data_IF_329692246258
#
_entry.id   IF_329692246258
#
_cell.length_a   1.000
_cell.length_b   1.000
_cell.length_c   1.000
_cell.angle_alpha   90.00
_cell.angle_beta   90.00
_cell.angle_gamma   90.00
#
_symmetry.space_group_name_H-M   'P 1'
#
loop_
_entity.id
_entity.type
_entity.pdbx_description
1 polymer ?
#
# COMPACT_ATOMS: atom_id res chain seq x y z
N UNK A 1 -4.74 -11.56 7.30
CA UNK A 1 -5.38 -13.13 8.23
C UNK A 1 -4.55 -13.68 7.98
N UNK A 2 -4.21 -14.98 8.75
CA UNK A 2 -3.19 -15.84 7.78
C UNK A 2 -4.12 -16.77 6.89
N UNK A 3 -3.11 -17.57 5.57
CA UNK A 3 -3.65 -17.82 4.52
C UNK A 3 -4.48 -19.05 4.43
N UNK A 4 -4.20 -20.47 5.64
CA UNK A 4 -4.56 -20.96 5.76
C UNK A 4 -6.47 -21.31 6.52
N UNK A 5 -6.37 -20.10 7.54
CA UNK A 5 -7.73 -19.72 7.85
C UNK A 5 -8.52 -19.05 6.67
N UNK A 6 -7.88 -18.18 5.80
CA UNK A 6 -8.74 -17.86 4.60
C UNK A 6 -8.91 -18.58 3.82
N UNK A 7 -7.95 -19.81 3.93
CA UNK A 7 -8.48 -21.39 2.30
C UNK A 7 -9.64 -21.87 3.32
N UNK A 8 -9.78 -21.66 4.33
CA UNK A 8 -11.06 -22.49 5.36
C UNK A 8 -12.24 -21.93 5.36
N UNK A 9 -12.29 -20.45 5.70
CA UNK A 9 -13.31 -19.35 5.87
C UNK A 9 -13.91 -19.27 4.26
N UNK A 10 -12.86 -19.09 3.13
CA UNK A 10 -13.77 -18.52 2.10
C UNK A 10 -14.73 -19.76 1.42
N UNK A 11 -13.92 -20.62 1.25
CA UNK A 11 -15.18 -21.97 1.14
C UNK A 11 -15.96 -22.68 1.57
N UNK A 12 -16.10 -22.10 3.07
CA UNK A 12 -16.95 -22.28 3.94
C UNK A 12 -18.31 -21.29 3.89
N UNK A 13 -18.05 -19.70 3.74
CA UNK A 13 -19.04 -19.09 3.20
C UNK A 13 -19.54 -19.08 1.87
N UNK A 14 -18.18 -19.77 1.24
CA UNK A 14 -19.16 -19.78 -0.41
C UNK A 14 -20.19 -21.30 -0.37
N UNK A 15 -20.33 -22.07 0.53
CA UNK A 15 -21.25 -22.90 0.54
C UNK A 15 -22.02 -22.00 1.31
N UNK A 16 -21.89 -21.50 2.33
CA UNK A 16 -23.11 -21.29 3.30
C UNK A 16 -23.99 -20.01 2.24
N UNK A 17 -23.28 -19.87 1.50
CA UNK A 17 -24.30 -18.71 0.34
C UNK A 17 -24.60 -18.96 -0.80
N UNK A 18 -24.24 -20.38 -0.91
CA UNK A 18 -25.34 -21.13 -2.23
C UNK A 18 -24.18 -21.45 -3.52
N UNK A 19 -23.33 -21.11 -3.24
CA UNK A 19 -21.85 -21.50 -4.15
C UNK A 19 -21.23 -22.47 -4.12
N UNK A 20 -21.87 -23.78 -3.96
CA UNK A 20 -21.25 -24.99 -3.92
C UNK A 20 -20.64 -25.87 -5.08
N UNK A 21 -20.73 -25.20 -5.94
CA UNK A 21 -19.92 -25.96 -7.13
C UNK A 21 -19.25 -24.66 -7.44
N UNK A 22 -18.61 -23.89 -6.82
CA UNK A 22 -17.47 -22.58 -6.74
C UNK A 22 -15.72 -23.07 -6.35
N UNK A 23 -14.91 -22.72 -6.71
CA UNK A 23 -13.68 -22.92 -6.53
C UNK A 23 -13.21 -21.67 -5.65
N UNK A 24 -12.31 -22.16 -4.79
CA UNK A 24 -11.35 -21.18 -4.37
C UNK A 24 -9.73 -21.02 -4.61
N UNK A 25 -9.04 -20.00 -4.56
CA UNK A 25 -7.53 -19.81 -4.90
C UNK A 25 -6.94 -18.82 -4.95
N UNK A 26 -5.84 -18.73 -4.41
CA UNK A 26 -4.64 -17.47 -4.17
C UNK A 26 -4.40 -16.88 -5.37
N UNK A 27 -4.03 -15.69 -5.60
CA UNK A 27 -3.19 -14.91 -6.72
C UNK A 27 -2.15 -14.16 -6.24
N UNK A 28 -1.18 -13.70 -6.61
CA UNK A 28 0.14 -13.17 -6.33
C UNK A 28 -0.32 -11.38 -6.83
N UNK A 29 -1.44 -11.08 -7.13
CA UNK A 29 -1.91 -9.93 -7.59
C UNK A 29 -1.66 -8.66 -6.07
N UNK A 30 -1.04 -7.73 -6.48
CA UNK A 30 -0.87 -6.73 -5.11
C UNK A 30 -1.63 -5.44 -5.53
N UNK A 31 -2.88 -5.44 -6.87
CA UNK A 31 -3.52 -4.26 -7.08
C UNK A 31 -5.00 -4.66 -6.92
N UNK A 32 -5.28 -6.03 -6.80
CA UNK A 32 -6.76 -6.43 -6.72
C UNK A 32 -6.83 -7.08 -5.28
N UNK A 33 -7.13 -7.48 -4.25
CA UNK A 33 -7.63 -7.98 -3.53
C UNK A 33 -8.63 -8.82 -3.46
N UNK A 34 -9.87 -8.87 -4.00
CA UNK A 34 -10.46 -10.25 -4.41
C UNK A 34 -10.75 -10.25 -6.30
N UNK A 35 -11.16 -10.94 -6.62
CA UNK A 35 -11.76 -11.47 -8.19
C UNK A 35 -12.46 -12.46 -8.19
N UNK A 36 -14.12 -12.39 -8.87
CA UNK A 36 -14.73 -13.51 -9.02
C UNK A 36 -14.82 -13.39 -10.68
N UNK A 37 -14.91 -15.11 -10.83
CA UNK A 37 -14.88 -15.21 -12.41
C UNK A 37 -15.83 -16.18 -12.18
N UNK A 38 -17.00 -15.47 -12.99
CA UNK A 38 -18.45 -16.38 -13.11
C UNK A 38 -18.90 -17.55 -14.11
N UNK A 39 -17.54 -17.34 -15.29
CA UNK A 39 -17.70 -18.43 -16.05
C UNK A 39 -16.40 -19.97 -15.75
N UNK A 40 -15.81 -19.31 -14.64
CA UNK A 40 -14.38 -20.29 -14.34
C UNK A 40 -15.03 -21.16 -13.09
N UNK A 41 -16.50 -20.22 -12.30
CA UNK A 41 -16.86 -20.47 -10.79
C UNK A 41 -15.98 -20.18 -10.10
N UNK A 42 -15.15 -19.42 -10.18
CA UNK A 42 -13.66 -18.85 -9.34
C UNK A 42 -13.64 -17.66 -8.51
N UNK A 43 -13.55 -17.89 -7.17
CA UNK A 43 -13.18 -17.13 -6.37
C UNK A 43 -11.76 -16.56 -6.46
N UNK A 44 -11.13 -16.04 -6.21
CA UNK A 44 -9.47 -15.37 -6.27
C UNK A 44 -9.44 -14.62 -5.24
N UNK A 45 -8.67 -14.21 -4.02
CA UNK A 45 -7.88 -13.75 -3.02
C UNK A 45 -6.64 -13.37 -3.30
N UNK A 46 -5.77 -12.09 -3.40
CA UNK A 46 -4.43 -12.15 -3.08
C UNK A 46 -3.81 -12.05 -1.91
N UNK A 47 -3.16 -13.34 -2.01
CA UNK A 47 -2.23 -13.93 -0.62
C UNK A 47 -1.44 -12.71 -0.42
N UNK A 48 -0.89 -11.92 -0.85
CA UNK A 48 -0.08 -10.92 -0.73
C UNK A 48 -1.15 -9.65 0.54
N UNK A 49 -2.12 -9.22 0.18
CA UNK A 49 -3.09 -8.73 0.76
C UNK A 49 -3.85 -9.17 1.55
N UNK A 50 -4.34 -10.67 1.66
CA UNK A 50 -4.76 -11.44 3.24
C UNK A 50 -4.00 -11.36 3.63
N UNK A 51 -2.27 -11.61 3.89
CA UNK A 51 -1.26 -11.43 4.43
C UNK A 51 -1.67 -10.69 5.73
N UNK A 52 -1.47 -8.91 4.95
CA UNK A 52 -1.19 -7.59 5.41
C UNK A 52 -2.24 -7.19 6.17
N UNK A 53 -3.85 -7.80 5.84
CA UNK A 53 -4.44 -7.17 6.28
C UNK A 53 -5.29 -7.54 7.24
N UNK A 54 -6.42 -6.92 7.93
CA UNK A 54 -6.96 -7.70 9.36
C UNK A 54 -8.78 -8.46 8.64
N UNK A 55 -8.66 -9.33 9.62
CA UNK A 55 -9.42 -10.50 9.08
C UNK A 55 -10.87 -9.86 8.90
N UNK A 56 -11.44 -9.05 9.21
CA UNK A 56 -12.57 -7.89 8.88
C UNK A 56 -12.51 -7.80 7.32
N UNK A 57 -11.09 -7.49 7.12
CA UNK A 57 -11.14 -6.48 5.64
C UNK A 57 -11.22 -8.30 4.50
N UNK A 58 -10.57 -9.06 5.00
CA UNK A 58 -10.34 -10.23 4.32
C UNK A 58 -12.18 -10.75 3.81
N UNK A 59 -12.66 -10.75 4.88
CA UNK A 59 -13.90 -11.41 5.23
C UNK A 59 -14.46 -10.46 4.09
N UNK A 60 -14.81 -9.22 4.25
CA UNK A 60 -15.60 -7.78 3.41
C UNK A 60 -14.99 -8.39 2.30
N UNK A 61 -13.94 -9.25 2.10
CA UNK A 61 -13.61 -8.49 0.63
C UNK A 61 -14.52 -10.17 -0.35
N UNK A 62 -13.89 -11.04 0.95
CA UNK A 62 -14.24 -13.01 0.41
C UNK A 62 -16.14 -12.71 0.26
N UNK A 63 -16.77 -11.53 1.42
CA UNK A 63 -18.00 -11.90 0.57
C UNK A 63 -18.62 -10.84 -0.32
N UNK A 64 -17.85 -9.84 -0.89
CA UNK A 64 -17.83 -8.81 -1.96
C UNK A 64 -17.38 -10.00 -3.27
N UNK A 65 -16.41 -10.57 -3.43
CA UNK A 65 -16.50 -11.81 -4.38
C UNK A 65 -17.25 -12.68 -4.34
N UNK A 66 -18.16 -13.41 -3.67
CA UNK A 66 -19.20 -14.15 -3.00
C UNK A 66 -21.04 -13.28 -4.42
N UNK A 67 -21.11 -12.21 -3.92
CA UNK A 67 -22.21 -11.24 -3.78
C UNK A 67 -21.76 -10.84 -5.63
N UNK A 68 -20.65 -10.89 -5.82
CA UNK A 68 -20.55 -10.70 -7.69
C UNK A 68 -21.27 -12.58 -7.69
N UNK A 69 -20.91 -13.42 -7.89
CA UNK A 69 -20.99 -14.64 -7.92
C UNK A 69 -22.75 -15.63 -7.86
N UNK A 70 -23.24 -14.17 -6.85
CA UNK A 70 -24.38 -14.71 -6.78
C UNK A 70 -25.12 -13.50 -7.53
N UNK A 71 -25.05 -12.20 -7.92
CA UNK A 71 -25.56 -11.22 -9.06
C UNK A 71 -25.68 -11.35 -10.23
N UNK A 72 -24.22 -12.36 -10.50
CA UNK A 72 -23.91 -12.68 -12.26
C UNK A 72 -23.23 -11.19 -12.55
N UNK A 73 -22.23 -12.05 -13.55
CA UNK A 73 -21.17 -11.02 -14.49
C UNK A 73 -21.45 -9.28 -14.77
N UNK A 74 -22.96 -9.34 -15.46
CA UNK A 74 -23.59 -8.09 -16.32
C UNK A 74 -24.08 -6.98 -15.10
N UNK A 75 -24.02 -7.95 -13.58
CA UNK A 75 -24.49 -6.88 -12.44
C UNK A 75 -23.42 -5.74 -11.92
N UNK A 76 -22.01 -6.08 -12.32
CA UNK A 76 -21.00 -4.88 -11.43
C UNK A 76 -21.59 -5.04 -10.22
N UNK A 77 -20.95 -3.19 -9.98
CA UNK A 77 -21.99 -2.75 -8.44
C UNK A 77 -23.05 -2.35 -8.59
N UNK A 78 -24.03 -2.94 -9.43
CA UNK A 78 -25.29 -1.99 -9.24
C UNK A 78 -26.11 -2.04 -8.76
N UNK A 79 -27.39 -1.79 -7.84
CA UNK A 79 -28.46 -2.31 -7.37
C UNK A 79 -28.84 -3.78 -6.92
N UNK A 80 -28.57 -4.46 -7.58
CA UNK A 80 -28.62 -5.94 -7.34
C UNK A 80 -27.66 -6.41 -6.72
N UNK A 81 -26.35 -5.91 -7.17
CA UNK A 81 -25.37 -6.29 -6.24
C UNK A 81 -25.06 -6.24 -4.81
N UNK A 82 -25.16 -4.90 -4.81
CA UNK A 82 -25.60 -3.77 -2.88
C UNK A 82 -26.38 -4.36 -2.41
N UNK A 83 -27.92 -5.27 -2.79
CA UNK A 83 -28.66 -5.79 -2.28
C UNK A 83 -27.99 -6.81 -1.58
N UNK A 84 -27.70 -7.55 -2.65
CA UNK A 84 -26.91 -9.15 -2.42
C UNK A 84 -25.63 -9.04 -1.05
N UNK A 85 -24.45 -8.02 -1.39
CA UNK A 85 -23.63 -7.66 -0.89
C UNK A 85 -23.84 -7.29 0.65
N UNK A 86 -25.34 -6.64 0.77
CA UNK A 86 -25.53 -6.43 2.39
C UNK A 86 -25.93 -7.44 3.11
N UNK A 87 -27.13 -8.18 2.10
CA UNK A 87 -27.84 -9.46 2.40
C UNK A 87 -26.87 -10.28 3.13
N UNK A 88 -25.33 -10.44 2.71
CA UNK A 88 -24.88 -11.29 3.12
C UNK A 88 -23.63 -11.04 4.27
N UNK A 89 -24.12 -9.88 4.59
CA UNK A 89 -22.91 -9.17 5.46
C UNK A 89 -21.56 -8.34 4.37
N UNK A 90 -21.52 -8.30 3.73
CA UNK A 90 -20.44 -7.27 3.27
C UNK A 90 -21.00 -5.56 3.31
N UNK A 91 -19.91 -4.66 3.34
CA UNK A 91 -20.17 -3.16 3.14
C UNK A 91 -21.12 -2.51 2.19
N UNK A 92 -20.89 -3.57 1.08
CA UNK A 92 -21.59 -3.56 -0.32
C UNK A 92 -20.87 -2.00 -0.85
N UNK A 93 -19.65 -1.57 -0.44
CA UNK A 93 -18.79 -0.76 -1.35
C UNK A 93 -17.96 -1.41 -2.51
N UNK A 94 -18.08 -0.40 -3.41
CA UNK A 94 -17.09 -0.86 -4.27
C UNK A 94 -15.98 -1.46 -4.72
N UNK A 95 -14.80 -0.01 -3.59
CA UNK A 95 -13.46 -0.54 -3.36
C UNK A 95 -13.53 -0.45 -1.85
N UNK A 96 -12.35 -1.06 -1.40
CA UNK A 96 -11.81 -1.34 -0.32
C UNK A 96 -11.11 0.49 -0.27
N UNK A 97 -11.70 0.88 0.89
CA UNK A 97 -11.04 2.35 1.31
C UNK A 97 -9.12 2.15 1.70
N UNK A 98 -9.54 3.23 2.26
CA UNK A 98 -7.83 3.83 2.68
C UNK A 98 -7.34 3.07 3.85
N UNK A 99 -7.88 2.14 4.43
CA UNK A 99 -7.59 1.43 5.69
C UNK A 99 -6.41 0.04 4.88
N UNK A 100 -7.63 -0.64 4.53
CA UNK A 100 -6.24 -1.50 3.38
C UNK A 100 -5.17 -0.91 3.48
N UNK A 101 -4.22 -2.25 3.86
CA UNK A 101 -3.08 -1.96 3.31
C UNK A 101 -2.57 -2.61 2.23
N UNK A 102 -1.74 -1.58 1.39
CA UNK A 102 -1.34 -2.35 0.08
C UNK A 102 -0.07 -3.23 -0.32
N UNK A 103 0.31 -4.08 -0.38
CA UNK A 103 2.13 -4.63 -0.63
C UNK A 103 2.80 -3.47 -1.08
N UNK A 104 4.11 -3.62 -1.14
CA UNK A 104 4.89 -2.67 -1.59
C UNK A 104 4.93 -2.59 -3.10
N UNK A 105 5.54 -2.14 -3.71
CA UNK A 105 5.50 -2.17 -5.51
C UNK A 105 7.09 -2.78 -5.49
N UNK A 106 7.12 -3.32 -6.87
CA UNK A 106 8.50 -4.34 -6.85
C UNK A 106 9.87 -2.97 -7.03
N UNK A 107 9.13 -2.07 -7.77
CA UNK A 107 10.13 -0.69 -8.21
C UNK A 107 9.44 0.29 -7.79
N UNK A 108 10.43 1.27 -7.32
CA UNK A 108 10.08 2.75 -7.17
C UNK A 108 11.40 3.61 -8.02
N UNK A 109 11.05 4.93 -8.27
CA UNK A 109 11.58 5.62 -9.15
C UNK A 109 11.30 7.46 -8.29
N UNK A 110 12.17 8.27 -8.17
CA UNK A 110 11.78 9.26 -8.13
C UNK A 110 12.44 10.36 -9.09
N UNK A 111 11.47 11.47 -9.03
CA UNK A 111 11.98 12.44 -10.30
C UNK A 111 13.27 13.11 -9.50
N UNK A 112 13.82 13.32 -10.36
CA UNK A 112 15.58 14.01 -9.73
C UNK A 112 15.21 15.70 -9.44
N UNK A 113 14.09 16.09 -9.89
CA UNK A 113 13.52 17.77 -9.75
C UNK A 113 12.41 18.08 -8.71
N UNK A 114 11.58 17.18 -8.81
CA UNK A 114 10.17 17.88 -7.55
C UNK A 114 10.08 16.55 -6.80
N UNK A 115 11.09 15.22 -7.15
CA UNK A 115 11.01 14.38 -6.32
C UNK A 115 9.53 13.72 -5.75
N UNK A 116 8.77 13.53 -6.84
CA UNK A 116 7.53 12.76 -6.68
C UNK A 116 7.92 11.27 -6.87
N UNK A 117 7.83 10.30 -5.56
CA UNK A 117 7.63 9.14 -6.22
C UNK A 117 6.73 7.93 -7.09
N UNK A 118 6.98 7.18 -7.84
CA UNK A 118 6.31 6.54 -8.71
C UNK A 118 6.58 5.21 -8.64
N UNK A 119 5.27 4.42 -8.55
CA UNK A 119 5.71 3.20 -8.21
C UNK A 119 5.37 1.92 -9.37
N UNK A 120 5.77 0.70 -9.58
CA UNK A 120 6.00 -0.05 -10.64
C UNK A 120 5.93 -1.21 -10.27
N UNK A 121 5.04 -2.24 -10.79
CA UNK A 121 5.00 -3.66 -10.41
C UNK A 121 6.04 -4.53 -11.46
N UNK A 122 6.30 -3.90 -12.55
CA UNK A 122 7.45 -4.53 -13.91
C UNK A 122 8.23 -3.37 -13.78
N UNK A 123 9.21 -3.42 -14.23
CA UNK A 123 10.02 -2.57 -15.28
C UNK A 123 9.88 -1.68 -16.29
N UNK A 124 9.31 -0.45 -16.68
CA UNK A 124 8.97 -0.32 -17.98
C UNK A 124 9.77 -0.85 -18.92
N UNK A 125 9.49 -0.65 -19.89
CA UNK A 125 10.11 -1.25 -21.37
C UNK A 125 10.58 -0.30 -22.42
N UNK A 126 10.47 1.09 -21.60
CA UNK A 126 10.97 2.08 -22.24
C UNK A 126 10.99 3.32 -21.26
N UNK A 127 12.17 4.34 -21.15
CA UNK A 127 12.29 5.00 -20.33
C UNK A 127 11.54 6.07 -20.25
N UNK A 128 10.85 6.49 -19.12
CA UNK A 128 9.98 7.04 -18.71
C UNK A 128 10.55 8.65 -17.57
N UNK A 129 9.93 9.75 -18.06
CA UNK A 129 10.32 10.90 -17.22
C UNK A 129 8.75 11.40 -16.61
N UNK A 130 9.14 12.54 -15.79
CA UNK A 130 8.13 12.87 -14.88
C UNK A 130 6.98 13.75 -15.73
N UNK A 131 6.10 13.34 -16.00
CA UNK A 131 4.84 14.20 -16.83
C UNK A 131 4.74 15.34 -15.84
N UNK A 132 4.56 16.20 -15.10
CA UNK A 132 4.69 16.99 -14.64
C UNK A 132 5.32 18.24 -14.71
N UNK A 133 6.82 17.70 -14.29
CA UNK A 133 8.79 18.88 -14.58
C UNK A 133 8.09 18.46 -16.40
N UNK A 134 8.14 17.60 -16.86
CA UNK A 134 8.14 17.25 -18.50
C UNK A 134 7.50 18.29 -19.48
N UNK A 135 6.34 18.65 -18.74
CA UNK A 135 4.98 19.21 -19.57
C UNK A 135 4.31 18.37 -19.98
N UNK A 136 4.36 17.16 -19.90
CA UNK A 136 3.65 16.13 -20.55
C UNK A 136 4.12 15.27 -21.47
N UNK A 137 5.48 16.01 -21.97
CA UNK A 137 6.51 15.24 -23.03
C UNK A 137 7.23 14.29 -22.50
N UNK A 138 8.28 13.70 -23.02
CA UNK A 138 9.46 13.06 -22.66
C UNK A 138 10.75 13.92 -22.83
N UNK A 139 11.12 13.68 -21.69
CA UNK A 139 12.50 14.90 -21.42
C UNK A 139 13.76 14.48 -20.54
N UNK A 140 15.03 14.03 -21.27
CA UNK A 140 15.62 13.33 -20.54
C UNK A 140 16.21 13.95 -19.15
N UNK A 141 16.64 14.78 -18.48
CA UNK A 141 16.55 15.51 -17.50
C UNK A 141 15.84 15.29 -16.54
N UNK A 142 14.68 14.68 -16.44
CA UNK A 142 13.59 14.05 -15.36
C UNK A 142 13.10 12.45 -15.92
N UNK A 143 14.09 11.55 -16.47
CA UNK A 143 13.97 10.47 -16.33
C UNK A 143 14.30 9.75 -14.98
N UNK A 144 13.09 8.85 -14.93
CA UNK A 144 12.82 8.04 -13.45
C UNK A 144 13.99 6.75 -13.77
N UNK A 145 14.48 6.93 -12.91
CA UNK A 145 16.11 5.57 -12.50
C UNK A 145 15.14 4.53 -11.44
N UNK A 146 14.73 3.67 -11.86
CA UNK A 146 13.87 2.97 -10.73
C UNK A 146 15.22 1.39 -10.32
N UNK A 147 14.68 1.47 -9.35
CA UNK A 147 15.17 0.63 -8.24
C UNK A 147 14.28 -0.21 -7.49
N UNK A 148 14.49 -1.61 -7.02
CA UNK A 148 13.80 -2.41 -6.28
C UNK A 148 13.70 -1.97 -5.15
N UNK A 149 12.55 -1.77 -4.86
CA UNK A 149 11.90 -1.37 -3.46
C UNK A 149 12.59 -2.21 -2.32
N UNK A 150 12.62 -3.17 -2.68
CA UNK A 150 13.53 -4.62 -1.66
C UNK A 150 14.89 -3.41 -1.61
N UNK A 151 15.83 -2.95 -2.10
CA UNK A 151 16.82 -2.66 -2.03
C UNK A 151 16.86 -0.57 -1.05
N UNK A 152 15.81 -0.08 -1.88
CA UNK A 152 15.65 0.93 -1.23
C UNK A 152 13.98 1.61 -1.39
N UNK A 153 13.86 1.56 -0.71
CA UNK A 153 11.98 2.07 -0.07
C UNK A 153 12.24 3.81 -0.21
N UNK A 154 10.75 4.48 -1.28
CA UNK A 154 10.76 5.74 -0.92
C UNK A 154 9.81 5.96 -0.92
N UNK A 155 9.20 6.44 0.07
CA UNK A 155 7.73 7.29 0.94
C UNK A 155 7.39 8.67 0.17
N UNK A 156 6.39 8.86 0.43
CA UNK A 156 5.86 10.51 0.36
C UNK A 156 5.10 10.39 1.57
N UNK A 157 5.80 11.79 2.15
CA UNK A 157 5.48 11.77 3.43
C UNK A 157 4.94 13.22 3.85
N UNK A 158 4.40 13.71 4.66
CA UNK A 158 4.20 15.23 4.80
C UNK A 158 4.71 15.63 6.36
N UNK A 159 5.70 16.91 5.64
CA UNK A 159 6.05 17.33 6.45
C UNK A 159 4.95 18.76 7.37
N UNK A 160 5.35 18.28 8.67
CA UNK A 160 4.11 19.29 9.66
C UNK A 160 5.37 20.63 9.83
N UNK A 161 4.23 21.99 9.72
CA UNK A 161 5.37 22.81 10.29
C UNK A 161 4.47 23.35 11.34
N UNK A 162 4.70 24.30 12.01
CA UNK A 162 4.00 25.16 13.08
C UNK A 162 2.83 26.38 11.70
N UNK A 163 3.20 26.14 10.93
CA UNK A 163 2.06 27.16 10.12
C UNK A 163 1.91 26.73 8.37
N UNK A 164 2.16 25.33 8.31
CA UNK A 164 2.38 24.40 7.13
C UNK A 164 2.34 23.09 6.90
N UNK A 165 1.10 22.08 6.34
CA UNK A 165 1.72 21.31 5.98
C UNK A 165 2.33 20.95 4.26
N UNK A 166 3.41 20.50 3.96
CA UNK A 166 3.39 20.06 2.80
C UNK A 166 4.20 18.50 2.53
N UNK A 167 3.58 18.16 1.42
CA UNK A 167 4.61 17.07 1.25
C UNK A 167 6.06 17.07 0.45
N UNK A 168 6.89 15.97 1.13
CA UNK A 168 8.28 15.44 0.92
C UNK A 168 8.58 14.02 0.51
N UNK A 169 9.41 13.55 -0.04
CA UNK A 169 9.91 12.25 -0.31
C UNK A 169 10.83 11.63 0.58
N UNK A 170 10.78 10.50 1.04
CA UNK A 170 11.77 9.99 2.67
C UNK A 170 12.18 8.88 1.32
N UNK A 171 13.81 8.82 1.01
CA UNK A 171 14.25 7.66 1.31
C UNK A 171 14.61 6.40 2.74
N UNK A 172 13.83 5.71 2.70
CA UNK A 172 14.46 4.84 3.93
C UNK A 172 15.64 3.67 3.66
N UNK A 173 15.95 3.50 4.52
CA UNK A 173 16.82 2.21 4.66
C UNK A 173 16.94 1.90 5.95
N UNK A 174 16.14 0.48 6.23
CA UNK A 174 16.64 -0.33 7.68
C UNK A 174 15.81 0.77 8.67
N UNK A 175 15.09 0.05 9.07
CA UNK A 175 13.96 0.79 10.32
C UNK A 175 14.05 -0.15 11.71
N UNK A 176 15.75 0.37 12.10
CA UNK A 176 15.51 -0.41 13.40
C UNK A 176 14.93 0.47 14.34
N UNK A 177 14.16 -0.10 15.69
CA UNK A 177 13.53 0.68 16.43
C UNK A 177 14.86 1.63 16.81
N UNK A 178 13.50 3.16 16.79
CA UNK A 178 14.64 4.12 17.63
C UNK A 178 14.89 4.88 16.42
N UNK A 179 14.96 4.38 14.73
CA UNK A 179 16.27 5.06 14.09
C UNK A 179 15.28 4.89 12.65
N UNK A 180 15.81 6.20 11.82
CA UNK A 180 15.38 5.89 10.32
C UNK A 180 16.45 6.33 9.76
N UNK A 181 16.66 5.97 8.58
CA UNK A 181 18.05 6.81 7.49
C UNK A 181 17.10 7.34 6.87
N UNK A 182 17.41 8.66 6.68
CA UNK A 182 17.13 9.82 5.59
C UNK A 182 18.57 10.00 4.82
N UNK A 183 18.33 10.00 3.05
CA UNK A 183 19.36 10.66 2.71
C UNK A 183 20.93 10.17 3.20
N UNK A 184 20.96 9.08 3.50
CA UNK A 184 21.95 8.40 4.37
C UNK A 184 22.59 8.83 5.17
N UNK A 185 21.78 9.52 6.36
CA UNK A 185 22.19 9.73 7.78
C UNK A 185 21.06 9.33 8.60
N UNK A 186 21.46 8.63 9.53
CA UNK A 186 20.64 7.94 10.81
C UNK A 186 20.11 8.59 11.81
N UNK A 187 18.78 8.71 11.71
CA UNK A 187 17.96 9.77 12.56
C UNK A 187 17.05 9.12 13.92
N UNK A 188 17.52 9.52 14.94
CA UNK A 188 16.31 9.21 15.95
C UNK A 188 14.94 9.57 15.70
N UNK A 189 13.96 8.63 15.97
CA UNK A 189 12.70 8.72 15.75
C UNK A 189 11.66 8.49 16.91
N UNK A 190 10.93 8.89 16.92
CA UNK A 190 10.14 8.16 18.19
C UNK A 190 8.57 8.15 17.50
N UNK A 191 7.82 6.86 17.43
CA UNK A 191 6.49 6.74 17.69
C UNK A 191 5.56 7.42 18.36
N UNK A 192 4.57 8.10 17.79
CA UNK A 192 3.71 8.61 18.58
C UNK A 192 1.88 8.16 17.91
N UNK A 193 0.85 8.61 18.73
CA UNK A 193 -0.41 8.50 18.15
C UNK A 193 -0.43 9.75 17.90
N UNK A 194 -1.30 10.14 16.93
CA UNK A 194 -1.78 11.78 16.50
C UNK A 194 -3.34 11.22 16.27
N UNK A 195 -4.12 11.61 16.78
CA UNK A 195 -5.60 11.15 16.78
C UNK A 195 -5.63 9.73 16.77
N UNK A 196 -5.95 9.19 15.71
CA UNK A 196 -5.98 7.91 15.11
C UNK A 196 -5.25 7.31 14.54
N UNK A 197 -4.00 8.46 14.15
CA UNK A 197 -3.19 7.89 12.53
C UNK A 197 -1.84 7.80 14.13
N UNK A 198 -0.98 6.16 13.95
CA UNK A 198 -0.08 6.31 13.98
C UNK A 198 1.24 7.00 13.26
N UNK A 199 2.22 7.58 13.72
CA UNK A 199 3.07 8.84 13.66
C UNK A 199 4.48 8.71 13.96
N UNK A 200 5.25 8.73 12.87
CA UNK A 200 7.10 8.75 13.53
C UNK A 200 7.52 10.23 13.58
N UNK A 201 7.46 10.27 14.55
CA UNK A 201 8.66 12.10 14.73
C UNK A 201 10.03 11.81 14.74
N UNK A 202 10.68 12.74 14.19
CA UNK A 202 11.89 12.86 13.99
C UNK A 202 12.28 14.38 14.17
N UNK A 203 13.39 14.83 15.55
CA UNK A 203 13.35 16.05 15.37
C UNK A 203 14.30 16.95 14.30
N UNK A 204 13.41 18.25 13.95
CA UNK A 204 14.21 18.85 13.10
C UNK A 204 15.89 19.44 13.02
N UNK A 205 16.00 18.98 14.58
CA UNK A 205 18.25 19.34 14.28
C UNK A 205 18.81 18.24 13.88
N UNK A 206 17.94 16.90 13.53
CA UNK A 206 18.88 15.86 13.43
C UNK A 206 18.49 15.11 11.47
N UNK A 207 17.85 16.32 11.31
CA UNK A 207 17.43 16.40 9.35
C UNK A 207 18.77 16.70 8.77
N UNK A 208 19.10 16.15 7.81
CA UNK A 208 20.41 16.27 7.26
C UNK A 208 20.59 17.52 6.48
N UNK A 209 21.43 18.23 5.75
CA UNK A 209 21.72 19.36 5.06
C UNK A 209 21.22 19.47 4.17
N UNK A 210 21.09 17.59 3.37
CA UNK A 210 20.87 17.48 1.45
C UNK A 210 19.18 17.30 1.89
N UNK A 211 18.44 17.13 2.97
CA UNK A 211 17.30 17.20 3.08
C UNK A 211 16.74 18.88 3.03
N UNK A 212 17.37 19.55 4.04
CA UNK A 212 17.02 20.63 4.42
C UNK A 212 17.20 22.10 3.17
N UNK A 213 18.37 21.38 2.19
CA UNK A 213 18.50 21.90 0.72
C UNK A 213 17.22 21.17 0.04
N UNK A 214 16.99 20.17 -0.40
CA UNK A 214 15.62 19.77 -0.94
C UNK A 214 14.45 20.49 -0.68
N UNK A 215 14.23 20.97 0.75
CA UNK A 215 12.31 21.19 1.16
C UNK A 215 13.58 22.35 2.25
N UNK A 216 13.61 23.84 1.72
CA UNK A 216 14.05 24.73 2.15
C UNK A 216 13.21 25.38 3.45
N UNK A 217 11.84 24.99 3.34
CA UNK A 217 10.88 25.19 4.30
C UNK A 217 10.86 24.60 5.76
N UNK A 218 11.87 23.53 5.88
CA UNK A 218 12.02 22.81 6.78
C UNK A 218 13.46 22.93 7.44
N UNK A 219 14.11 23.63 7.33
CA UNK A 219 15.21 25.12 7.81
C UNK A 219 14.94 25.76 8.83
N UNK A 220 13.60 26.85 8.36
CA UNK A 220 13.17 28.01 8.87
C UNK A 220 11.89 27.74 9.94
N UNK A 221 11.45 26.71 10.02
CA UNK A 221 10.02 26.43 10.63
C UNK A 221 10.15 24.86 11.41
N UNK A 222 9.37 24.81 12.94
CA UNK A 222 9.67 23.58 13.25
C UNK A 222 8.94 22.30 12.68
N UNK A 223 9.67 21.40 11.72
CA UNK A 223 9.63 20.80 10.83
C UNK A 223 9.30 19.61 11.77
N UNK A 224 8.50 18.67 11.75
CA UNK A 224 7.73 16.72 12.52
C UNK A 224 7.62 16.73 10.98
N UNK A 225 8.52 15.85 10.61
CA UNK A 225 8.26 14.42 9.67
C UNK A 225 6.96 14.07 10.27
N UNK A 226 5.54 14.05 9.70
CA UNK A 226 4.29 13.00 10.17
C UNK A 226 4.40 11.69 8.96
N UNK A 227 4.94 10.51 9.42
CA UNK A 227 4.51 9.39 8.61
C UNK A 227 3.12 8.93 9.04
N UNK A 228 2.31 8.97 8.06
CA UNK A 228 0.91 9.07 8.75
C UNK A 228 0.13 7.42 8.01
N UNK A 229 0.91 6.24 8.41
CA UNK A 229 0.53 5.03 8.07
C UNK A 229 -0.96 5.05 8.63
N UNK A 230 -2.08 4.53 7.81
CA UNK A 230 -3.83 4.31 7.66
C UNK A 230 -4.24 4.06 9.35
N UNK A 231 -3.67 3.21 9.63
CA UNK A 231 -3.37 2.11 10.92
C UNK A 231 -1.79 1.33 11.62
N UNK A 232 -2.48 1.32 13.06
CA UNK A 232 -1.00 0.72 13.68
C UNK A 232 -0.51 -0.62 12.55
N UNK A 233 -1.70 -1.27 12.67
CA UNK A 233 -0.90 -2.93 11.77
C UNK A 233 -0.06 -2.02 10.02
N UNK A 234 -1.05 -0.95 9.31
CA UNK A 234 -0.35 -0.23 8.16
C UNK A 234 0.78 -0.08 8.90
N UNK A 235 1.42 0.33 9.62
CA UNK A 235 2.57 0.91 10.39
C UNK A 235 3.55 -0.49 10.37
N UNK A 236 2.80 -1.77 11.35
CA UNK A 236 4.05 -2.40 11.97
C UNK A 236 4.29 -3.41 10.21
N UNK A 237 3.48 -3.34 9.51
CA UNK A 237 3.61 -4.10 8.33
C UNK A 237 4.59 -3.25 7.14
N UNK A 238 4.46 -2.23 7.47
CA UNK A 238 5.64 -1.06 6.76
C UNK A 238 6.70 -1.81 7.06
N UNK A 239 7.13 -1.53 8.40
CA UNK A 239 8.36 -1.96 9.51
C UNK A 239 8.75 -3.09 9.11
N UNK A 240 7.58 -4.34 8.92
CA UNK A 240 7.87 -5.63 7.85
C UNK A 240 8.78 -5.59 6.98
N UNK A 241 7.86 -4.73 6.33
CA UNK A 241 8.33 -4.97 5.22
C UNK A 241 9.67 -3.96 4.60
N UNK A 242 10.12 -3.24 5.54
CA UNK A 242 11.48 -2.30 5.82
C UNK A 242 12.84 -3.22 6.70
N UNK A 243 12.30 -4.26 7.46
CA UNK A 243 13.23 -4.28 8.45
C UNK A 243 13.38 -5.81 8.71
N UNK A 244 12.80 -6.48 7.83
CA UNK A 244 12.92 -8.27 7.30
C UNK A 244 13.37 -8.38 6.16
N UNK A 245 14.95 -9.23 5.41
CA UNK A 245 14.89 -9.73 4.76
C UNK A 245 14.13 -10.94 4.02
N UNK A 246 12.86 -11.31 4.89
CA UNK A 246 12.32 -11.95 4.45
C UNK A 246 10.76 -11.10 3.90
N UNK A 247 10.67 -10.07 3.47
CA UNK A 247 10.08 -9.36 2.72
C UNK A 247 9.97 -9.76 1.10
N UNK A 248 11.49 -9.85 1.18
CA UNK A 248 11.55 -10.45 -0.57
C UNK A 248 11.70 -11.54 -0.36
N UNK A 249 11.82 -12.13 0.75
CA UNK A 249 11.35 -14.05 0.39
C UNK A 249 9.85 -14.22 0.75
N UNK A 250 8.95 -13.98 0.92
CA UNK A 250 7.02 -13.93 1.28
C UNK A 250 6.87 -13.44 -0.33
N UNK A 251 7.83 -12.38 -1.15
CA UNK A 251 7.55 -12.53 -2.40
C UNK A 251 8.03 -13.29 -3.33
N UNK A 252 8.76 -13.67 -2.94
CA UNK A 252 9.90 -15.04 -3.73
C UNK A 252 9.15 -16.40 -3.23
N UNK A 253 8.90 -16.80 -2.38
CA UNK A 253 7.99 -18.58 -2.07
C UNK A 253 6.84 -18.35 -2.32
N UNK A 254 6.21 -17.25 -2.61
CA UNK A 254 4.86 -17.65 -3.51
C UNK A 254 5.32 -17.56 -5.17
#
# INVERSE_FOLDING_TARGET
MQLDAAQNLAPALMQQNGLTNWKFTFSKSKRTFGACSEARKLIKLSAPLTLLNPESEVLDTILHEIAHGLAGHNAGHNEKWKRIARSIGCNGERCYDSTVVEPLPNFQAVCPSCYNVIKAMRLPKRSTSCKDCSGGWFKPKFVFKFHPTADRLYLQVKVITSSEEFPVTLRIKDLPNGRIKIDETWIECHYREIGTQPCVQVSRTSLPMTFTTRYPQARHRDAILRFCPASIKAWENLQAAIGHSNYAKLQHTL
#
